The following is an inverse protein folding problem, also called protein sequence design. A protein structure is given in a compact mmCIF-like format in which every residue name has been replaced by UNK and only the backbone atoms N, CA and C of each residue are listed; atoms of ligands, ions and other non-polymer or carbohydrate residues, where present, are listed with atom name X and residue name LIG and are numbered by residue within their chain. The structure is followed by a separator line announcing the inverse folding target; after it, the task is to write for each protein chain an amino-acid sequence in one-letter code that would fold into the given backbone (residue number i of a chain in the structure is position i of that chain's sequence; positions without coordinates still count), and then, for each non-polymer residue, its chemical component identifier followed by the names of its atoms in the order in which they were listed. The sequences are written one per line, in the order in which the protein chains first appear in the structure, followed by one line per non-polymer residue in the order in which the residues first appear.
data_IF_761760052518
#
_entry.id   IF_761760052518
#
_cell.length_a   1.000
_cell.length_b   1.000
_cell.length_c   1.000
_cell.angle_alpha   90.00
_cell.angle_beta   90.00
_cell.angle_gamma   90.00
#
_symmetry.space_group_name_H-M   'P 1'
#
loop_
_entity.id
_entity.type
_entity.pdbx_description
1 polymer ?
#
# COMPACT_ATOMS: atom_id res chain seq x y z
N UNK A 1 -11.77 70.81 30.89
CA UNK A 1 -11.00 71.36 30.31
C UNK A 1 -9.83 70.30 29.35
N UNK A 2 -10.11 69.48 27.98
CA UNK A 2 -9.12 69.63 27.25
C UNK A 2 -7.64 69.69 27.93
N UNK A 3 -6.39 68.56 27.99
CA UNK A 3 -5.87 67.61 26.89
C UNK A 3 -4.98 66.98 27.12
N UNK A 4 -4.58 65.78 26.70
CA UNK A 4 -3.28 65.18 26.61
C UNK A 4 -3.14 63.68 25.60
N UNK A 5 -3.14 63.88 24.51
CA UNK A 5 -2.99 62.69 23.50
C UNK A 5 -1.47 61.81 24.04
N UNK A 6 -1.44 60.26 23.90
CA UNK A 6 -0.08 59.94 23.46
C UNK A 6 -0.83 58.22 22.23
N UNK A 7 -0.66 58.08 21.29
CA UNK A 7 -0.87 57.24 19.91
C UNK A 7 0.03 56.07 20.47
N UNK A 8 -0.15 55.14 20.07
CA UNK A 8 0.71 53.89 20.26
C UNK A 8 0.16 52.97 19.22
N UNK A 9 0.99 52.64 18.25
CA UNK A 9 0.72 51.73 17.15
C UNK A 9 0.52 50.57 17.01
N UNK A 10 -0.95 50.08 17.28
CA UNK A 10 -1.36 48.78 16.77
C UNK A 10 -0.11 48.11 15.00
N UNK A 11 0.91 46.82 15.74
CA UNK A 11 2.09 46.55 15.07
C UNK A 11 0.81 45.04 14.62
N UNK A 12 0.30 45.08 13.46
CA UNK A 12 -0.15 44.41 12.87
C UNK A 12 1.15 42.96 12.24
N UNK A 13 0.84 42.00 13.19
CA UNK A 13 1.64 40.69 13.05
C UNK A 13 0.66 39.77 11.62
N UNK A 14 1.18 40.67 10.36
CA UNK A 14 1.14 39.59 9.40
C UNK A 14 1.52 38.26 9.65
N UNK A 15 0.32 37.75 9.09
CA UNK A 15 0.27 35.80 9.69
C UNK A 15 1.37 35.43 8.14
N UNK A 16 1.74 34.37 8.50
CA UNK A 16 2.67 33.43 7.00
C UNK A 16 1.23 33.13 6.42
N UNK A 17 1.29 33.29 4.94
CA UNK A 17 0.53 33.07 4.31
C UNK A 17 0.87 31.37 3.90
N UNK A 18 -0.12 30.09 5.03
CA UNK A 18 -0.50 28.99 4.76
C UNK A 18 -0.62 28.88 3.09
N UNK A 19 0.64 28.38 2.80
CA UNK A 19 0.55 27.70 1.28
C UNK A 19 -0.28 26.62 1.27
N UNK A 20 -1.33 26.36 1.13
CA UNK A 20 -1.89 25.29 1.14
C UNK A 20 -1.86 24.72 -0.31
N UNK A 21 -0.59 23.81 -0.06
CA UNK A 21 -0.25 23.11 -1.13
C UNK A 21 -1.62 21.90 -1.55
N UNK A 22 -2.03 22.13 -2.68
CA UNK A 22 -3.41 21.70 -3.15
C UNK A 22 -3.03 20.24 -3.48
N UNK A 23 -3.36 19.38 -2.25
CA UNK A 23 -3.90 18.03 -2.57
C UNK A 23 -4.52 17.65 -3.16
N UNK A 24 -4.09 17.22 -4.07
CA UNK A 24 -5.39 15.64 -5.52
C UNK A 24 -4.71 14.78 -5.35
N UNK A 25 -5.85 13.98 -4.16
CA UNK A 25 -6.22 12.54 -3.75
C UNK A 25 -6.97 12.66 -5.33
N UNK A 26 -6.47 11.60 -6.00
CA UNK A 26 -6.76 10.94 -7.50
C UNK A 26 -7.05 9.05 -7.04
N UNK A 27 -8.07 9.46 -6.46
CA UNK A 27 -8.62 7.84 -6.76
C UNK A 27 -8.89 6.90 -7.89
N UNK A 28 -8.09 5.84 -8.49
CA UNK A 28 -7.91 5.25 -9.82
C UNK A 28 -8.38 4.19 -8.98
N UNK A 29 -9.61 3.91 -8.54
CA UNK A 29 -10.44 2.58 -8.40
C UNK A 29 -10.73 1.83 -10.34
N UNK A 30 -9.97 1.05 -10.63
CA UNK A 30 -9.81 0.73 -11.53
C UNK A 30 -9.23 -0.94 -12.29
N UNK A 31 -10.03 -1.67 -11.84
CA UNK A 31 -9.65 -3.21 -12.32
C UNK A 31 -9.56 -3.05 -13.94
N UNK A 32 -7.96 -3.03 -14.25
CA UNK A 32 -7.66 -3.08 -15.52
C UNK A 32 -7.50 -4.61 -16.08
N UNK A 33 -8.55 -5.10 -16.41
CA UNK A 33 -8.80 -6.01 -17.37
C UNK A 33 -7.41 -6.29 -18.54
N UNK A 34 -6.82 -7.60 -18.80
CA UNK A 34 -5.33 -7.65 -19.54
C UNK A 34 -5.72 -7.80 -21.05
N UNK A 35 -4.15 -7.49 -21.26
CA UNK A 35 -4.17 -7.55 -22.83
C UNK A 35 -2.79 -8.14 -23.14
N UNK A 36 -2.25 -9.20 -23.20
CA UNK A 36 -1.30 -10.29 -23.70
C UNK A 36 -0.79 -10.05 -24.76
N UNK A 37 -0.16 -9.09 -25.13
CA UNK A 37 1.01 -8.78 -26.10
C UNK A 37 2.36 -9.66 -26.19
N UNK A 38 1.74 -10.54 -26.91
CA UNK A 38 2.78 -12.00 -27.49
C UNK A 38 3.91 -10.80 -28.62
N UNK A 39 4.87 -11.49 -28.33
CA UNK A 39 6.04 -10.71 -29.40
C UNK A 39 6.74 -12.11 -29.76
N UNK A 40 6.72 -12.69 -30.57
CA UNK A 40 7.09 -13.50 -31.22
C UNK A 40 8.42 -12.76 -31.94
N UNK A 41 9.58 -13.21 -31.82
CA UNK A 41 11.14 -12.07 -32.31
C UNK A 41 12.02 -13.16 -32.75
N UNK A 42 12.00 -14.11 -33.69
CA UNK A 42 13.19 -14.46 -34.53
C UNK A 42 14.38 -14.82 -33.68
N UNK A 43 14.74 -16.23 -34.28
CA UNK A 43 16.06 -16.74 -33.77
C UNK A 43 17.62 -15.97 -34.92
N UNK A 44 18.54 -15.38 -33.85
CA UNK A 44 19.58 -15.52 -35.20
C UNK A 44 21.09 -15.76 -33.90
N UNK A 45 21.59 -17.03 -34.25
CA UNK A 45 22.76 -17.67 -33.73
C UNK A 45 23.67 -16.86 -34.26
N UNK A 46 24.40 -16.70 -32.86
CA UNK A 46 26.04 -15.85 -33.19
C UNK A 46 26.70 -16.48 -31.49
N UNK A 47 27.48 -17.65 -31.52
CA UNK A 47 28.66 -17.87 -30.34
C UNK A 47 29.77 -17.52 -31.21
N UNK A 48 31.03 -17.19 -30.69
CA UNK A 48 31.92 -17.47 -30.03
C UNK A 48 31.89 -17.87 -28.76
N UNK A 49 32.85 -18.60 -27.84
CA UNK A 49 33.34 -18.65 -26.85
C UNK A 49 34.23 -17.84 -26.30
N UNK A 50 33.94 -17.52 -24.81
CA UNK A 50 35.18 -16.69 -23.85
C UNK A 50 34.53 -16.71 -22.50
N UNK A 51 35.44 -17.18 -21.88
CA UNK A 51 35.44 -17.36 -20.31
C UNK A 51 34.25 -17.30 -19.41
N UNK A 52 34.10 -18.43 -18.94
CA UNK A 52 33.46 -18.89 -17.34
C UNK A 52 34.21 -18.14 -16.04
N UNK A 53 33.49 -17.54 -15.32
CA UNK A 53 33.83 -17.08 -13.92
C UNK A 53 32.53 -17.19 -12.72
N UNK A 54 32.53 -18.24 -12.10
CA UNK A 54 31.01 -18.04 -11.86
C UNK A 54 31.23 -16.12 -10.36
N UNK A 55 30.66 -15.55 -10.86
CA UNK A 55 30.01 -14.85 -9.53
C UNK A 55 28.42 -15.13 -9.25
N UNK A 56 28.58 -15.79 -7.88
CA UNK A 56 27.57 -15.64 -7.50
C UNK A 56 26.26 -14.85 -7.35
N UNK A 57 25.20 -15.16 -8.12
CA UNK A 57 23.91 -14.03 -7.90
C UNK A 57 23.25 -14.40 -6.98
N UNK A 58 23.23 -13.11 -6.35
CA UNK A 58 22.76 -12.93 -5.27
C UNK A 58 21.63 -11.90 -5.04
N UNK A 59 20.36 -12.37 -6.01
CA UNK A 59 19.40 -12.15 -6.74
C UNK A 59 17.78 -13.06 -5.38
N UNK A 60 18.11 -12.79 -4.52
CA UNK A 60 16.93 -13.34 -3.84
C UNK A 60 15.80 -12.00 -4.46
N UNK A 61 15.37 -13.15 -5.32
CA UNK A 61 13.87 -13.15 -5.18
C UNK A 61 13.59 -13.95 -4.46
N UNK A 62 12.44 -13.13 -3.30
CA UNK A 62 11.73 -14.13 -2.25
C UNK A 62 10.96 -14.99 -2.61
N UNK A 63 10.98 -16.15 -2.90
CA UNK A 63 10.45 -17.35 -3.40
C UNK A 63 9.14 -16.99 -2.67
N UNK A 64 8.46 -16.61 -3.65
CA UNK A 64 6.82 -16.57 -3.29
C UNK A 64 6.59 -18.08 -2.91
N UNK A 65 6.65 -18.76 -2.31
CA UNK A 65 6.13 -20.01 -1.62
C UNK A 65 4.35 -19.96 -1.99
N UNK A 66 4.23 -20.84 -2.64
CA UNK A 66 3.09 -20.29 -3.35
C UNK A 66 1.50 -20.50 -2.36
N UNK A 67 1.02 -19.37 -2.41
CA UNK A 67 -0.17 -18.82 -0.92
C UNK A 67 -0.91 -19.64 -0.89
N UNK A 68 -1.49 -20.68 -0.53
CA UNK A 68 -2.52 -21.33 -0.60
C UNK A 68 -3.66 -20.44 -0.59
N UNK A 69 -4.48 -20.65 -1.32
CA UNK A 69 -5.76 -19.95 -1.32
C UNK A 69 -6.82 -20.72 -1.14
N UNK A 70 -7.69 -19.38 -0.24
CA UNK A 70 -9.25 -19.78 0.23
C UNK A 70 -10.06 -19.09 -0.97
N UNK A 71 -10.57 -19.59 -1.52
CA UNK A 71 -12.13 -18.85 -2.14
C UNK A 71 -12.87 -18.52 -0.90
N UNK A 72 -13.59 -17.04 -1.31
CA UNK A 72 -14.48 -16.56 -0.68
C UNK A 72 -16.00 -16.91 -0.68
N UNK A 73 -16.11 -17.21 -2.19
CA UNK A 73 -17.16 -17.02 -3.23
C UNK A 73 -18.67 -17.50 -2.68
N UNK A 74 -18.09 -18.90 -1.61
CA UNK A 74 -19.44 -19.40 -0.98
C UNK A 74 -19.79 -19.05 0.76
N UNK A 75 -18.77 -18.31 0.95
CA UNK A 75 -18.77 -17.71 2.39
C UNK A 75 -20.43 -16.95 2.42
N UNK A 76 -21.08 -17.00 3.67
CA UNK A 76 -22.15 -16.46 3.84
C UNK A 76 -22.05 -14.92 3.82
N UNK A 77 -20.97 -14.33 4.32
CA UNK A 77 -20.87 -12.81 4.19
C UNK A 77 -19.16 -12.74 3.22
N UNK A 78 -19.20 -12.19 1.85
CA UNK A 78 -17.99 -12.08 1.96
C UNK A 78 -16.71 -10.69 2.00
N UNK A 79 -15.55 -10.94 2.53
CA UNK A 79 -14.94 -9.34 2.83
C UNK A 79 -14.83 -8.65 1.67
N UNK A 80 -14.92 -7.70 2.39
CA UNK A 80 -14.24 -6.34 1.50
C UNK A 80 -13.32 -5.93 1.87
N UNK A 81 -12.50 -4.72 0.62
CA UNK A 81 -11.33 -4.49 1.53
C UNK A 81 -10.91 -3.26 0.19
N UNK A 82 -10.79 -2.05 1.10
CA UNK A 82 -10.59 -0.82 0.76
C UNK A 82 -9.25 -0.25 1.57
N UNK A 83 -8.90 0.93 0.59
CA UNK A 83 -7.85 1.44 1.53
C UNK A 83 -7.13 3.04 1.21
N UNK A 84 -7.15 3.72 2.01
CA UNK A 84 -6.80 5.43 2.57
C UNK A 84 -5.35 5.69 2.78
N UNK A 85 -4.73 6.16 2.29
CA UNK A 85 -3.38 6.68 2.51
C UNK A 85 -3.72 8.01 2.98
N UNK A 86 -2.86 8.74 4.25
CA UNK A 86 -2.84 10.04 4.80
C UNK A 86 -1.91 10.37 5.30
N UNK A 87 -0.93 11.45 4.74
CA UNK A 87 -0.23 12.25 5.55
C UNK A 87 -0.51 12.24 6.80
N UNK A 88 0.46 11.71 7.61
CA UNK A 88 0.94 11.81 8.89
C UNK A 88 1.55 13.21 9.30
N UNK A 89 0.68 14.00 10.62
CA UNK A 89 1.04 14.98 11.12
C UNK A 89 2.66 15.27 11.90
N UNK A 90 3.15 14.13 12.26
CA UNK A 90 4.05 14.26 12.44
C UNK A 90 5.92 13.88 11.83
N UNK A 91 5.43 12.75 10.69
CA UNK A 91 6.18 12.41 9.80
C UNK A 91 5.77 11.16 9.02
N UNK A 92 5.94 11.08 7.75
CA UNK A 92 5.45 9.65 6.95
C UNK A 92 4.18 9.71 6.67
N UNK A 93 3.39 8.34 6.93
CA UNK A 93 2.01 8.22 6.19
C UNK A 93 1.27 7.44 7.16
N UNK A 94 -0.02 7.57 7.18
CA UNK A 94 -0.78 6.53 7.60
C UNK A 94 -1.86 6.03 7.04
N UNK A 95 -1.61 4.56 6.97
CA UNK A 95 -3.14 3.38 6.06
C UNK A 95 -4.05 3.68 7.09
N UNK A 96 -4.96 3.55 6.69
CA UNK A 96 -6.36 3.17 7.31
C UNK A 96 -7.14 1.64 6.35
N UNK A 97 -7.18 0.62 6.81
CA UNK A 97 -7.57 -0.23 6.32
C UNK A 97 -8.98 -0.61 6.48
N UNK A 98 -10.01 -0.48 5.18
CA UNK A 98 -11.42 -0.59 5.56
C UNK A 98 -11.63 -1.95 4.94
N UNK A 99 -12.47 -2.44 5.90
CA UNK A 99 -13.16 -3.98 5.88
C UNK A 99 -14.41 -4.50 5.96
N UNK A 100 -14.88 -4.94 5.24
CA UNK A 100 -16.59 -5.29 5.61
C UNK A 100 -16.30 -6.88 5.77
N UNK A 101 -17.13 -7.26 6.99
CA UNK A 101 -17.21 -8.94 6.81
C UNK A 101 -15.93 -10.02 7.06
N UNK A 102 -14.96 -8.71 7.71
CA UNK A 102 -13.65 -9.20 8.08
C UNK A 102 -13.22 -8.86 9.62
N UNK A 103 -12.52 -9.78 10.19
CA UNK A 103 -11.68 -9.01 11.71
C UNK A 103 -10.68 -9.52 12.07
N UNK A 104 -10.03 -8.63 12.31
CA UNK A 104 -8.47 -8.91 12.65
C UNK A 104 -7.73 -9.57 13.76
N UNK A 105 -7.50 -10.57 13.39
CA UNK A 105 -7.52 -11.76 14.72
C UNK A 105 -5.78 -11.65 14.37
N UNK A 106 -5.30 -10.65 15.64
CA UNK A 106 -3.75 -11.08 15.82
C UNK A 106 -3.14 -12.20 16.67
N UNK A 107 -4.49 -12.81 17.68
CA UNK A 107 -4.31 -13.57 18.48
C UNK A 107 -4.15 -15.27 17.53
N UNK A 108 -4.83 -15.54 16.81
CA UNK A 108 -4.79 -16.91 16.07
C UNK A 108 -3.82 -16.54 14.78
N UNK A 109 -3.23 -15.58 14.75
CA UNK A 109 -2.61 -15.14 13.26
C UNK A 109 -1.16 -16.52 13.42
N UNK A 110 -1.26 -16.94 12.45
CA UNK A 110 -0.81 -18.77 12.59
C UNK A 110 -0.99 -19.51 12.72
N UNK A 111 -2.42 -19.95 13.33
CA UNK A 111 -3.49 -20.91 13.64
C UNK A 111 -4.40 -21.23 12.33
N UNK A 112 -5.30 -22.11 12.26
CA UNK A 112 -6.27 -22.44 11.69
C UNK A 112 -7.13 -21.81 11.33
N UNK A 113 -7.14 -21.39 10.35
CA UNK A 113 -8.82 -20.74 9.08
C UNK A 113 -10.09 -20.55 10.06
N UNK A 114 -9.90 -19.22 10.44
CA UNK A 114 -11.49 -19.25 10.55
C UNK A 114 -11.94 -18.40 9.50
N UNK A 115 -13.18 -18.61 9.26
CA UNK A 115 -13.94 -17.59 8.50
C UNK A 115 -14.55 -16.39 8.50
N UNK A 116 -13.53 -15.37 7.55
CA UNK A 116 -13.97 -14.04 8.01
C UNK A 116 -12.43 -13.19 9.22
N UNK A 117 -12.16 -14.28 9.68
CA UNK A 117 -10.83 -14.15 10.56
C UNK A 117 -9.68 -13.89 10.00
N UNK A 118 -8.25 -13.03 10.01
CA UNK A 118 -6.96 -13.21 9.50
C UNK A 118 -6.73 -11.79 9.73
N UNK A 119 -5.86 -11.41 9.08
CA UNK A 119 -4.71 -10.08 8.88
C UNK A 119 -4.69 -9.85 7.97
N UNK A 120 -4.27 -8.53 7.42
CA UNK A 120 -3.65 -7.67 6.09
C UNK A 120 -1.88 -7.80 6.39
N UNK A 121 -1.66 -8.11 4.58
CA UNK A 121 -0.21 -7.96 4.49
C UNK A 121 -0.13 -6.46 3.50
N UNK A 122 0.80 -5.75 3.92
CA UNK A 122 1.18 -4.34 3.32
C UNK A 122 2.70 -4.06 2.60
N UNK A 123 2.26 -3.58 1.77
CA UNK A 123 3.74 -3.57 0.83
C UNK A 123 3.46 -1.97 -0.21
N UNK A 124 4.79 -1.41 -0.24
CA UNK A 124 5.44 -0.32 -0.71
C UNK A 124 5.93 -1.08 -1.94
N UNK A 125 5.73 -0.23 -2.59
CA UNK A 125 6.25 0.00 -3.83
C UNK A 125 6.77 -2.02 -4.52
N UNK A 126 5.47 -2.17 -3.68
CA UNK A 126 5.85 -4.16 -4.18
C UNK A 126 7.10 -4.63 -2.96
N UNK A 127 7.64 -3.61 -2.38
CA UNK A 127 8.28 -4.43 -1.07
C UNK A 127 7.03 -4.59 0.23
N UNK A 128 7.48 -5.78 0.61
CA UNK A 128 6.44 -6.10 1.95
C UNK A 128 7.09 -5.43 3.17
N UNK A 129 6.48 -4.87 3.76
CA UNK A 129 6.10 -3.45 5.03
C UNK A 129 5.95 -4.87 6.06
N UNK A 130 5.28 -5.25 6.08
CA UNK A 130 4.27 -6.67 7.30
C UNK A 130 3.50 -7.04 6.85
N UNK A 131 3.01 -7.52 8.52
CA UNK A 131 1.20 -8.40 8.70
C UNK A 131 0.59 -7.37 9.33
N UNK A 132 -0.01 -6.81 8.85
CA UNK A 132 -0.85 -5.96 9.93
C UNK A 132 -2.39 -6.51 10.47
N UNK A 133 -2.42 -6.04 11.83
CA UNK A 133 -3.66 -6.54 12.31
C UNK A 133 -4.63 -5.89 13.19
N UNK A 134 -4.85 -4.66 12.23
CA UNK A 134 -6.09 -3.74 12.68
C UNK A 134 -6.28 -2.48 11.70
N UNK A 135 -6.82 -1.80 11.70
CA UNK A 135 -7.92 -0.59 10.75
C UNK A 135 -6.57 0.49 10.14
N UNK A 136 -5.89 0.66 11.84
CA UNK A 136 -4.53 1.43 11.17
C UNK A 136 -3.33 0.97 11.14
N UNK A 137 -2.49 1.98 10.15
CA UNK A 137 -0.58 0.95 10.29
C UNK A 137 -0.09 2.81 9.80
N UNK A 138 1.18 2.98 10.44
CA UNK A 138 1.54 3.67 10.27
C UNK A 138 3.25 3.52 9.43
N UNK A 139 3.03 3.86 8.23
CA UNK A 139 4.24 3.53 7.29
C UNK A 139 5.25 3.93 7.59
N UNK A 140 5.53 5.35 7.77
CA UNK A 140 7.06 6.03 8.13
C UNK A 140 7.10 6.49 6.49
N UNK A 141 8.43 6.93 6.15
CA UNK A 141 8.57 8.22 5.11
C UNK A 141 8.78 7.38 3.70
N UNK A 142 7.79 7.93 2.63
CA UNK A 142 8.12 7.19 1.37
C UNK A 142 8.96 8.28 0.61
N UNK A 143 9.65 7.37 -0.75
CA UNK A 143 10.42 8.07 -1.52
C UNK A 143 9.60 9.13 -2.20
N UNK A 144 10.29 10.17 -2.85
CA UNK A 144 10.03 10.86 -3.94
C UNK A 144 9.45 10.62 -5.29
N UNK A 145 8.20 11.25 -5.56
CA UNK A 145 7.76 10.74 -6.59
C UNK A 145 6.14 9.79 -6.59
N UNK A 146 5.76 9.06 -7.02
CA UNK A 146 4.89 8.05 -7.18
C UNK A 146 5.34 6.83 -6.46
N UNK A 147 4.47 6.49 -5.34
CA UNK A 147 4.37 5.18 -4.52
C UNK A 147 3.01 4.97 -4.42
N UNK A 148 3.53 3.56 -4.77
CA UNK A 148 1.84 2.37 -4.19
C UNK A 148 1.91 2.05 -3.17
N UNK A 149 0.98 1.93 -2.31
CA UNK A 149 0.47 1.03 -0.92
C UNK A 149 -0.34 0.07 -1.56
N UNK A 150 0.04 -1.29 -1.44
CA UNK A 150 -0.59 -2.39 -1.65
C UNK A 150 -0.91 -3.03 -0.26
N UNK A 151 -2.62 -3.75 -0.68
CA UNK A 151 -2.73 -4.17 0.88
C UNK A 151 -3.82 -5.73 0.32
N UNK A 152 -3.88 -6.65 0.88
CA UNK A 152 -3.93 -7.95 0.57
C UNK A 152 -4.61 -8.64 2.24
N UNK A 153 -5.94 -9.18 1.67
CA UNK A 153 -6.68 -10.07 2.99
C UNK A 153 -5.69 -11.09 3.31
N UNK A 154 -5.26 -11.81 4.19
CA UNK A 154 -5.20 -13.28 4.66
C UNK A 154 -5.87 -13.89 5.96
N UNK A 155 -6.45 -15.29 5.51
CA UNK A 155 -6.65 -15.83 6.75
C UNK A 155 -5.60 -15.75 7.84
N UNK A 156 -6.37 -16.53 9.15
CA UNK A 156 -5.27 -16.87 10.04
C UNK A 156 -4.04 -17.89 9.71
N UNK A 157 -4.38 -19.34 8.76
CA UNK A 157 -3.68 -19.58 8.46
C UNK A 157 -2.13 -19.30 7.41
N UNK A 158 -2.21 -18.40 6.83
CA UNK A 158 -1.17 -17.43 5.93
C UNK A 158 -2.11 -17.66 4.41
N UNK A 159 -3.39 -18.54 4.74
CA UNK A 159 -3.92 -18.40 3.54
C UNK A 159 -4.45 -17.35 2.54
N UNK A 160 -4.16 -17.00 1.40
CA UNK A 160 -4.80 -15.96 0.55
C UNK A 160 -6.01 -15.75 0.69
N UNK A 161 -6.71 -14.67 0.88
CA UNK A 161 -8.40 -14.39 0.60
C UNK A 161 -8.59 -14.28 -0.75
N UNK A 162 -9.48 -14.96 -1.51
CA UNK A 162 -9.97 -14.64 -3.14
C UNK A 162 -11.18 -14.49 -2.88
N UNK A 163 -11.28 -13.62 -4.34
CA UNK A 163 -13.11 -13.59 -4.38
C UNK A 163 -13.01 -13.89 -6.12
N UNK A 164 -13.81 -14.63 -6.85
CA UNK A 164 -13.75 -15.23 -7.88
C UNK A 164 -12.70 -15.20 -8.58
N UNK A 165 -11.57 -16.38 -7.98
CA UNK A 165 -10.05 -16.63 -8.25
C UNK A 165 -9.20 -15.49 -8.29
N UNK A 166 -9.78 -14.25 -7.50
CA UNK A 166 -8.24 -13.25 -7.72
C UNK A 166 -8.53 -12.91 -6.07
N UNK A 167 -7.11 -12.26 -5.92
CA UNK A 167 -7.02 -12.31 -4.15
C UNK A 167 -7.53 -10.93 -4.08
N UNK A 168 -8.02 -11.22 -3.02
CA UNK A 168 -8.80 -9.35 -2.65
C UNK A 168 -7.58 -8.65 -2.05
N UNK A 169 -7.28 -7.60 -3.06
CA UNK A 169 -6.41 -6.75 -2.69
C UNK A 169 -7.05 -5.21 -2.79
N UNK A 170 -6.30 -4.32 -2.41
CA UNK A 170 -5.97 -2.83 -2.94
C UNK A 170 -5.16 -2.15 -2.85
N UNK A 171 -5.23 -1.05 -3.78
CA UNK A 171 -3.76 -0.23 -3.66
C UNK A 171 -4.10 1.17 -3.97
N UNK A 172 -3.03 1.76 -3.38
CA UNK A 172 -3.56 3.44 -3.25
C UNK A 172 -2.09 3.64 -3.62
N UNK A 173 -2.33 5.11 -4.51
CA UNK A 173 -1.06 5.80 -4.73
C UNK A 173 -1.11 7.09 -3.85
N UNK A 174 0.09 7.37 -3.82
CA UNK A 174 0.96 8.16 -3.32
C UNK A 174 2.25 9.00 -3.43
N UNK A 175 1.58 10.27 -4.39
CA UNK A 175 2.72 11.59 -4.43
C UNK A 175 3.84 12.25 -3.31
N UNK A 176 4.76 12.04 -3.36
CA UNK A 176 5.48 12.31 -2.60
C UNK A 176 6.26 13.74 -3.46
N UNK A 177 5.71 15.22 -3.31
CA UNK A 177 6.31 16.46 -3.61
C UNK A 177 7.84 16.44 -3.05
N UNK A 178 8.71 17.22 -3.98
CA UNK A 178 9.37 17.80 -3.48
C UNK A 178 9.58 18.98 -2.59
#
# INVERSE_FOLDING_TARGET
MNEGRSETAQTDKEQPRSQSGSLLVTFIGGALLGASAMWTGLELQGTPQGMSMPAQQGGMAHETKAANIVAVDDWAARPTLDTAVYRDPGAGWNLNIITTNFTFDAQSAGLENVEGHGHAHVYVNGVKLGRVYGAWHHIGALPLGENEVTVSLYANDHSALASDGVKITSTSTVIVEQ
#
